data_IF_409666309388
#
_entry.id   IF_409666309388
#
_cell.length_a   1.000
_cell.length_b   1.000
_cell.length_c   1.000
_cell.angle_alpha   90.00
_cell.angle_beta   90.00
_cell.angle_gamma   90.00
#
_symmetry.space_group_name_H-M   'P 1'
#
loop_
_entity.id
_entity.type
_entity.pdbx_description
1 polymer ?
#
# COMPACT_ATOMS: atom_id res chain seq x y z
N UNK A 1 -50.16 -32.26 11.82
CA UNK A 1 -49.16 -31.90 10.41
C UNK A 1 -48.86 -30.28 10.75
N UNK A 2 -49.80 -29.36 11.25
CA UNK A 2 -49.28 -28.20 11.36
C UNK A 2 -47.93 -27.81 12.47
N UNK A 3 -48.11 -28.56 13.73
CA UNK A 3 -46.71 -28.35 14.68
C UNK A 3 -45.75 -28.84 14.11
N UNK A 4 -45.74 -29.55 13.57
CA UNK A 4 -44.73 -30.29 12.83
C UNK A 4 -43.68 -29.25 11.70
N UNK A 5 -44.80 -28.64 11.00
CA UNK A 5 -44.23 -27.45 9.83
C UNK A 5 -44.02 -26.10 10.71
N UNK A 6 -44.66 -25.65 11.93
CA UNK A 6 -44.01 -24.55 12.76
C UNK A 6 -42.37 -24.94 13.25
N UNK A 7 -42.61 -26.24 13.58
CA UNK A 7 -41.29 -26.45 14.31
C UNK A 7 -40.11 -26.03 13.34
N UNK A 8 -40.04 -26.93 12.24
CA UNK A 8 -39.92 -26.34 11.40
C UNK A 8 -38.90 -25.31 10.40
N UNK A 9 -40.10 -24.51 10.53
CA UNK A 9 -39.61 -23.30 9.87
C UNK A 9 -39.14 -22.58 11.39
N UNK A 10 -39.55 -22.62 12.49
CA UNK A 10 -38.56 -21.81 13.63
C UNK A 10 -37.05 -22.39 13.39
N UNK A 11 -36.90 -23.53 13.07
CA UNK A 11 -35.48 -24.06 12.88
C UNK A 11 -34.54 -23.78 12.01
N UNK A 12 -34.87 -23.09 10.60
CA UNK A 12 -34.70 -22.82 9.51
C UNK A 12 -34.27 -21.15 10.01
N UNK A 13 -35.43 -20.41 10.55
CA UNK A 13 -35.27 -18.90 11.34
C UNK A 13 -34.04 -18.91 11.82
N UNK A 14 -33.98 -19.95 12.59
CA UNK A 14 -32.58 -20.03 13.75
C UNK A 14 -31.22 -20.33 13.42
N UNK A 15 -31.56 -21.40 12.32
CA UNK A 15 -30.35 -21.50 11.57
C UNK A 15 -29.91 -20.43 10.36
N UNK A 16 -31.19 -19.68 9.75
CA UNK A 16 -30.49 -18.61 9.23
C UNK A 16 -29.94 -17.44 9.90
N UNK A 17 -30.58 -16.88 11.49
CA UNK A 17 -30.18 -15.91 12.16
C UNK A 17 -28.31 -16.92 12.68
N UNK A 18 -28.61 -17.75 12.84
CA UNK A 18 -27.03 -18.10 13.06
C UNK A 18 -26.02 -18.02 11.82
N UNK A 19 -26.55 -18.13 10.99
CA UNK A 19 -25.65 -17.89 9.77
C UNK A 19 -25.33 -16.66 9.39
N UNK A 20 -26.37 -15.77 9.63
CA UNK A 20 -26.26 -14.38 9.50
C UNK A 20 -25.22 -13.93 10.73
N UNK A 21 -25.38 -14.20 11.91
CA UNK A 21 -24.29 -13.76 13.11
C UNK A 21 -23.26 -14.32 12.86
N UNK A 22 -22.66 -15.22 12.01
CA UNK A 22 -21.26 -15.62 11.86
C UNK A 22 -20.89 -14.76 10.36
N UNK A 23 -21.82 -14.88 9.49
CA UNK A 23 -20.92 -14.42 8.38
C UNK A 23 -20.86 -12.42 9.03
N UNK A 24 -21.75 -11.62 9.90
CA UNK A 24 -21.08 -10.60 10.55
C UNK A 24 -20.22 -10.43 11.69
N UNK A 25 -20.19 -11.45 11.74
CA UNK A 25 -18.51 -11.63 12.97
C UNK A 25 -17.27 -12.14 11.90
N UNK A 26 -17.80 -12.51 10.66
CA UNK A 26 -16.43 -13.00 9.96
C UNK A 26 -15.92 -11.81 9.13
N UNK A 27 -17.24 -11.01 8.73
CA UNK A 27 -16.79 -9.51 8.13
C UNK A 27 -16.10 -8.25 8.76
N UNK A 28 -17.19 -8.89 10.06
CA UNK A 28 -15.91 -8.00 11.40
C UNK A 28 -14.51 -8.00 11.81
N UNK A 29 -14.14 -9.17 11.42
CA UNK A 29 -13.07 -9.77 11.61
C UNK A 29 -11.85 -9.88 10.63
N UNK A 30 -12.43 -10.16 9.22
CA UNK A 30 -11.62 -9.65 8.05
C UNK A 30 -11.04 -8.29 7.91
N UNK A 31 -12.46 -7.55 7.64
CA UNK A 31 -11.90 -6.07 7.99
C UNK A 31 -11.08 -5.27 9.32
N UNK A 32 -10.85 -5.76 10.00
CA UNK A 32 -9.72 -5.63 11.07
C UNK A 32 -8.33 -6.31 11.35
N UNK A 33 -8.34 -7.51 10.34
CA UNK A 33 -7.33 -8.66 10.67
C UNK A 33 -6.30 -8.45 9.99
N UNK A 34 -5.59 -7.50 9.83
CA UNK A 34 -4.10 -7.31 9.21
C UNK A 34 -2.95 -8.71 8.73
N UNK A 35 -3.50 -9.11 7.71
CA UNK A 35 -2.38 -9.89 7.32
C UNK A 35 -1.16 -9.51 6.51
N UNK A 36 -0.17 -10.45 7.12
CA UNK A 36 1.53 -10.18 6.87
C UNK A 36 1.71 -10.92 5.36
N UNK A 37 1.84 -10.09 4.17
CA UNK A 37 2.54 -11.04 3.00
C UNK A 37 3.31 -10.66 2.81
N UNK A 38 4.59 -11.64 2.80
CA UNK A 38 6.63 -11.32 2.28
C UNK A 38 6.26 -11.69 0.69
N UNK A 39 7.25 -11.07 0.27
CA UNK A 39 7.71 -10.99 -1.13
C UNK A 39 9.55 -11.29 -0.94
N UNK A 40 9.76 -11.65 -2.00
CA UNK A 40 11.12 -11.79 -2.42
C UNK A 40 11.46 -11.42 -3.54
N UNK A 41 12.47 -10.15 -3.53
CA UNK A 41 13.11 -9.77 -4.53
C UNK A 41 14.32 -10.44 -4.97
N UNK A 42 14.84 -10.75 -6.34
CA UNK A 42 15.90 -10.99 -6.40
C UNK A 42 17.00 -10.24 -7.34
N UNK A 43 18.13 -9.55 -7.40
CA UNK A 43 18.35 -8.72 -8.03
C UNK A 43 19.89 -8.55 -8.06
N UNK A 44 20.11 -8.32 -9.37
CA UNK A 44 21.83 -9.01 -9.96
C UNK A 44 22.15 -7.36 -10.02
N UNK A 45 21.52 -6.12 -9.43
CA UNK A 45 22.11 -4.99 -9.39
C UNK A 45 22.71 -4.50 -8.21
N UNK A 46 22.59 -5.81 -7.01
CA UNK A 46 22.70 -5.58 -5.50
C UNK A 46 24.33 -5.85 -6.07
N UNK A 47 24.95 -6.05 -4.75
CA UNK A 47 26.49 -6.59 -4.56
C UNK A 47 26.03 -7.72 -4.02
N UNK A 48 26.47 -8.84 -4.35
CA UNK A 48 26.68 -10.03 -4.44
C UNK A 48 26.40 -10.93 -2.52
N UNK A 49 27.53 -10.10 -2.30
CA UNK A 49 27.58 -10.76 -0.69
C UNK A 49 27.12 -9.52 0.00
N UNK A 50 26.20 -8.25 -0.52
CA UNK A 50 25.41 -7.44 0.46
C UNK A 50 24.27 -8.28 1.47
N UNK A 51 23.83 -7.70 2.51
CA UNK A 51 22.38 -7.87 2.95
C UNK A 51 21.89 -8.12 2.46
N UNK A 52 20.78 -8.76 2.75
CA UNK A 52 19.40 -8.68 2.86
C UNK A 52 18.58 -7.25 3.42
N UNK A 53 17.86 -6.34 2.11
CA UNK A 53 17.39 -5.15 2.16
C UNK A 53 15.60 -5.62 2.47
N UNK A 54 15.11 -5.65 3.97
CA UNK A 54 14.02 -5.53 4.59
C UNK A 54 13.19 -4.01 4.41
N UNK A 55 11.80 -4.25 4.14
CA UNK A 55 11.14 -2.86 3.13
C UNK A 55 10.06 -3.17 4.12
N UNK A 56 8.99 -2.45 5.04
CA UNK A 56 7.78 -2.69 5.37
C UNK A 56 7.33 -1.35 3.92
N UNK A 57 6.06 -1.93 3.60
CA UNK A 57 5.22 -1.09 2.82
C UNK A 57 3.74 -1.08 3.75
N UNK A 58 3.67 0.30 3.68
CA UNK A 58 2.08 0.75 4.31
C UNK A 58 1.58 1.44 2.92
N UNK A 59 0.54 1.10 2.97
CA UNK A 59 -0.87 2.19 1.84
C UNK A 59 -2.13 1.71 2.46
N UNK A 60 -2.60 3.08 2.33
CA UNK A 60 -3.92 3.09 2.28
C UNK A 60 -4.21 2.83 3.83
N UNK A 61 -3.77 3.57 4.57
CA UNK A 61 -4.43 3.79 6.01
C UNK A 61 -5.38 4.21 6.39
N UNK A 62 -6.10 5.15 5.14
CA UNK A 62 -6.81 6.05 5.35
C UNK A 62 -7.51 6.11 6.79
N UNK A 63 -6.78 6.31 7.68
CA UNK A 63 -7.12 7.04 9.28
C UNK A 63 -7.22 5.50 9.90
N UNK A 64 -7.22 3.74 9.45
CA UNK A 64 -8.19 2.71 10.29
C UNK A 64 -7.09 2.71 10.89
N UNK A 65 -7.71 2.38 12.17
CA UNK A 65 -6.56 1.83 13.42
C UNK A 65 -6.11 0.25 13.77
N UNK A 66 -5.67 -0.12 14.30
CA UNK A 66 -5.23 -1.56 14.34
C UNK A 66 -5.07 -1.89 15.70
N UNK A 67 -5.63 -2.09 16.70
CA UNK A 67 -6.01 -2.12 18.16
C UNK A 67 -5.95 -0.50 18.42
N UNK A 68 -5.57 -0.45 20.09
CA UNK A 68 -5.47 0.48 21.01
C UNK A 68 -4.05 1.55 19.83
N UNK A 69 -4.24 2.89 19.61
CA UNK A 69 -2.85 3.62 19.12
C UNK A 69 -2.13 2.72 17.62
N UNK A 70 -2.91 1.91 17.31
CA UNK A 70 -1.64 1.28 16.18
C UNK A 70 -0.73 0.00 16.89
N UNK A 71 -1.28 -0.39 18.38
CA UNK A 71 -0.30 -1.48 19.14
C UNK A 71 -0.01 -3.15 17.96
N UNK A 72 -0.83 -3.41 17.23
CA UNK A 72 -1.30 -4.72 16.48
C UNK A 72 -0.29 -4.34 15.38
N UNK A 73 -0.59 -3.52 14.35
CA UNK A 73 -0.04 -3.05 13.70
C UNK A 73 1.69 -2.57 13.63
N UNK A 74 1.97 -1.72 14.33
CA UNK A 74 2.97 -1.66 14.97
C UNK A 74 4.18 -2.87 15.57
N UNK A 75 3.42 -3.88 16.33
CA UNK A 75 4.48 -5.19 16.77
C UNK A 75 4.34 -6.34 14.99
N UNK A 76 3.10 -5.87 14.51
CA UNK A 76 3.99 -7.07 13.23
C UNK A 76 5.44 -5.89 12.46
N UNK A 77 4.66 -4.66 12.35
CA UNK A 77 6.43 -4.02 11.73
C UNK A 77 7.74 -3.98 12.81
N UNK A 78 7.40 -4.36 13.73
CA UNK A 78 8.59 -4.44 14.54
C UNK A 78 9.28 -5.96 14.37
N UNK A 79 8.09 -6.84 14.43
CA UNK A 79 8.68 -8.43 14.10
C UNK A 79 9.37 -8.73 12.63
N UNK A 80 8.95 -7.68 11.71
CA UNK A 80 8.97 -7.64 10.34
C UNK A 80 10.69 -7.60 10.04
N UNK A 81 11.35 -6.50 11.46
CA UNK A 81 12.71 -5.92 11.64
C UNK A 81 13.23 -5.10 10.39
N UNK A 82 12.58 -4.57 10.18
CA UNK A 82 12.55 -3.58 8.66
C UNK A 82 14.27 -2.41 8.48
N UNK A 83 15.09 -2.78 7.43
CA UNK A 83 15.83 -1.43 7.38
C UNK A 83 15.02 0.10 7.00
N UNK A 84 13.96 -0.37 6.38
CA UNK A 84 13.22 1.29 6.16
C UNK A 84 11.91 1.12 6.28
N UNK A 85 11.45 1.98 6.45
CA UNK A 85 9.66 1.95 5.91
C UNK A 85 9.02 2.59 4.78
N UNK A 86 8.22 2.08 4.05
CA UNK A 86 7.79 3.20 2.59
C UNK A 86 6.34 3.08 2.76
N UNK A 87 5.90 4.44 3.30
CA UNK A 87 4.04 4.71 3.03
C UNK A 87 3.95 5.00 1.51
N UNK A 88 3.57 4.72 0.82
CA UNK A 88 2.97 4.62 -0.38
C UNK A 88 1.71 5.28 -0.77
N UNK A 89 1.34 6.51 0.32
CA UNK A 89 0.23 7.52 0.19
C UNK A 89 -0.84 6.89 0.75
N UNK A 90 -2.35 7.70 0.60
CA UNK A 90 -3.39 7.68 1.29
C UNK A 90 -3.64 7.34 2.64
N UNK A 91 -2.37 7.97 3.76
CA UNK A 91 -2.73 7.99 5.34
C UNK A 91 -4.15 8.62 5.56
N UNK A 92 -4.40 9.38 5.45
CA UNK A 92 -5.58 9.77 5.48
C UNK A 92 -6.63 10.03 4.83
N UNK A 93 -8.24 9.49 5.13
CA UNK A 93 -9.26 9.81 4.14
C UNK A 93 -9.75 11.65 4.47
N UNK A 94 -9.46 11.40 2.89
CA UNK A 94 -9.88 12.91 2.81
C UNK A 94 -12.06 13.42 3.11
N UNK A 95 -12.46 12.18 3.05
CA UNK A 95 -13.93 12.60 3.81
C UNK A 95 -14.04 12.41 4.89
N UNK A 96 -12.70 12.66 5.82
CA UNK A 96 -13.15 11.78 7.27
C UNK A 96 -11.40 12.31 7.75
N UNK A 97 -10.87 13.37 7.52
CA UNK A 97 -9.56 13.23 8.38
C UNK A 97 -9.10 13.58 9.38
N UNK A 98 -8.40 12.37 9.93
CA UNK A 98 -7.93 12.53 11.03
C UNK A 98 -6.23 12.65 11.46
N UNK A 99 -5.92 13.94 11.08
CA UNK A 99 -4.67 13.67 11.46
C UNK A 99 -3.84 13.26 12.58
N UNK A 100 -4.55 12.97 13.60
CA UNK A 100 -3.81 12.53 14.60
C UNK A 100 -3.46 11.13 14.56
N UNK A 101 -4.84 9.87 14.14
CA UNK A 101 -4.73 8.72 13.68
C UNK A 101 -3.72 8.73 12.97
N UNK A 102 -3.58 9.17 11.58
CA UNK A 102 -1.93 9.31 10.50
C UNK A 102 -0.52 9.37 11.56
N UNK A 103 -0.60 10.15 12.73
CA UNK A 103 0.77 10.34 13.24
C UNK A 103 0.24 9.61 14.44
N UNK A 104 -0.35 9.02 15.07
CA UNK A 104 -0.41 7.85 16.12
C UNK A 104 0.59 6.98 14.94
N UNK A 105 0.49 6.54 14.06
CA UNK A 105 0.69 5.43 13.16
C UNK A 105 2.88 6.24 12.96
N UNK A 106 2.70 7.27 12.45
CA UNK A 106 3.98 7.69 12.18
C UNK A 106 5.10 7.68 13.10
N UNK A 107 4.62 8.49 14.54
CA UNK A 107 5.65 8.47 15.24
C UNK A 107 6.19 7.17 16.08
N UNK A 108 5.08 6.43 15.79
CA UNK A 108 5.76 4.70 16.42
C UNK A 108 6.59 4.42 15.61
N UNK A 109 6.34 4.27 13.85
CA UNK A 109 7.14 3.80 12.61
C UNK A 109 8.38 5.02 13.05
N UNK A 110 8.91 5.69 12.67
CA UNK A 110 9.84 6.40 12.65
C UNK A 110 10.91 6.02 13.67
N UNK A 111 10.37 5.51 14.96
CA UNK A 111 11.17 4.55 15.89
C UNK A 111 11.76 3.41 15.94
N UNK A 112 11.15 3.33 14.91
CA UNK A 112 11.32 1.66 14.14
C UNK A 112 12.87 1.42 13.45
N UNK A 113 12.26 2.49 12.17
CA UNK A 113 13.75 2.39 10.91
C UNK A 113 12.77 3.49 10.24
N UNK A 114 13.86 4.30 9.22
CA UNK A 114 13.48 5.49 8.45
C UNK A 114 12.28 5.50 7.76
N UNK A 115 11.02 6.48 7.67
CA UNK A 115 10.35 6.11 7.29
C UNK A 115 10.24 7.01 5.76
N UNK A 116 9.68 6.73 4.95
CA UNK A 116 9.89 7.29 3.62
C UNK A 116 8.49 7.35 3.14
N UNK A 117 7.71 8.44 2.65
CA UNK A 117 6.35 8.69 2.31
C UNK A 117 6.19 9.70 0.65
N UNK A 118 5.07 8.70 0.21
CA UNK A 118 4.99 9.89 -1.28
C UNK A 118 3.14 9.78 -0.50
N UNK A 119 2.57 10.96 -1.61
CA UNK A 119 1.50 11.09 -1.25
C UNK A 119 0.35 10.05 -2.05
N UNK A 120 -0.30 9.90 -1.59
CA UNK A 120 -1.80 9.42 -2.63
C UNK A 120 -2.76 10.52 -3.23
N UNK A 121 -3.81 10.29 -3.48
CA UNK A 121 -5.35 11.11 -3.94
C UNK A 121 -5.56 11.41 -3.01
N UNK A 122 -5.76 11.02 -1.63
CA UNK A 122 -6.55 11.50 -0.19
C UNK A 122 -5.70 12.52 -0.16
N UNK A 123 -4.30 13.15 0.02
CA UNK A 123 -3.67 13.76 0.45
C UNK A 123 -4.14 15.04 -0.30
N UNK A 124 -3.76 14.72 -2.21
CA UNK A 124 -3.93 15.64 -2.49
C UNK A 124 -5.52 16.11 -2.31
N UNK A 125 -6.61 15.48 -1.97
CA UNK A 125 -8.32 16.17 -1.58
C UNK A 125 -8.48 16.78 -0.45
N UNK A 126 -7.51 16.91 0.63
CA UNK A 126 -7.64 17.27 1.78
C UNK A 126 -6.23 18.38 1.95
N UNK A 127 -5.96 18.80 0.86
CA UNK A 127 -4.88 19.95 1.12
C UNK A 127 -5.03 20.88 1.51
N UNK A 128 -5.36 20.86 2.40
CA UNK A 128 -5.60 21.75 3.64
C UNK A 128 -4.94 21.24 4.85
N UNK A 129 -5.53 19.82 5.38
CA UNK A 129 -5.33 18.80 6.26
C UNK A 129 -3.74 18.08 5.82
N UNK A 130 -3.50 17.86 4.25
CA UNK A 130 -1.96 17.49 3.68
C UNK A 130 -1.19 18.31 4.41
N UNK A 131 -1.35 19.81 4.13
CA UNK A 131 -0.21 20.85 4.50
C UNK A 131 0.47 20.81 6.37
N UNK A 132 -0.68 20.49 7.00
CA UNK A 132 -0.43 20.23 8.38
C UNK A 132 -0.31 19.08 8.61
N UNK A 133 -0.60 17.67 8.30
CA UNK A 133 0.63 16.71 8.42
C UNK A 133 1.64 16.46 7.35
N UNK A 134 2.01 17.06 6.96
CA UNK A 134 3.52 16.99 6.31
C UNK A 134 4.21 17.60 7.13
N UNK A 135 4.09 18.66 7.32
CA UNK A 135 4.78 19.41 8.60
C UNK A 135 5.12 18.07 9.78
N UNK A 136 3.86 17.64 9.87
CA UNK A 136 4.16 17.13 11.56
C UNK A 136 4.96 15.50 11.30
N UNK A 137 4.63 15.26 9.43
CA UNK A 137 5.39 13.49 9.31
C UNK A 137 6.88 14.36 9.54
N UNK A 138 7.30 15.16 8.56
CA UNK A 138 8.85 16.07 8.31
C UNK A 138 9.17 16.33 10.29
N UNK A 139 8.59 17.00 10.55
CA UNK A 139 8.82 16.90 12.83
C UNK A 139 9.07 16.01 13.44
N UNK A 140 8.78 14.69 12.86
CA UNK A 140 8.59 13.75 13.46
C UNK A 140 10.03 12.61 12.84
N UNK A 141 10.24 13.30 11.73
CA UNK A 141 11.69 12.82 10.87
C UNK A 141 11.39 11.86 9.60
N UNK A 142 10.14 11.73 9.14
CA UNK A 142 10.24 11.40 7.13
C UNK A 142 10.12 12.33 6.79
N UNK A 143 10.72 11.33 5.94
CA UNK A 143 11.39 12.04 4.45
C UNK A 143 10.16 11.41 3.49
N UNK A 144 9.79 12.85 3.15
CA UNK A 144 9.06 13.47 1.86
C UNK A 144 9.39 12.92 0.70
N UNK A 145 9.37 12.29 -0.32
CA UNK A 145 10.37 11.87 -1.30
C UNK A 145 9.44 12.18 -2.84
N UNK A 146 8.70 13.43 -2.55
CA UNK A 146 7.20 13.46 -3.57
C UNK A 146 8.30 14.50 -4.63
N UNK A 147 8.61 13.47 -5.39
CA UNK A 147 8.99 14.27 -7.34
C UNK A 147 11.09 14.44 -6.68
N UNK A 148 11.11 13.50 -5.96
CA UNK A 148 12.51 13.54 -5.21
C UNK A 148 13.10 12.19 -5.19
N UNK A 149 14.47 11.92 -4.79
CA UNK A 149 15.11 10.70 -4.65
C UNK A 149 16.32 10.50 -3.58
N UNK A 150 16.58 9.89 -2.93
CA UNK A 150 17.19 9.79 -1.77
C UNK A 150 18.44 8.65 -2.08
N UNK A 151 19.59 8.81 -1.65
CA UNK A 151 20.48 7.05 -1.62
C UNK A 151 20.25 6.43 -0.39
N UNK A 152 20.19 5.38 -0.45
CA UNK A 152 19.81 4.53 0.67
C UNK A 152 20.98 3.11 0.54
N UNK A 153 21.44 3.36 1.65
CA UNK A 153 22.84 2.45 2.12
C UNK A 153 22.92 1.85 3.31
N UNK A 154 23.07 0.43 2.85
CA UNK A 154 23.09 -0.95 3.63
C UNK A 154 24.07 -2.32 3.13
N UNK A 155 25.36 -2.42 4.09
CA UNK A 155 26.48 -3.19 3.96
C UNK A 155 27.14 -2.63 2.83
N UNK A 156 26.92 -1.59 2.23
CA UNK A 156 27.96 -0.83 1.11
C UNK A 156 27.59 -1.48 0.03
N UNK A 157 26.12 -1.20 -0.68
CA UNK A 157 25.26 -1.28 -1.33
C UNK A 157 24.94 -0.01 -1.30
N UNK A 158 24.21 0.55 -2.81
CA UNK A 158 23.77 1.51 -2.60
C UNK A 158 21.95 1.07 -3.45
N UNK A 159 21.11 1.64 -2.98
CA UNK A 159 19.77 1.76 -3.83
C UNK A 159 19.22 3.47 -4.18
N UNK A 160 18.71 3.41 -5.19
CA UNK A 160 18.11 5.12 -5.15
C UNK A 160 16.47 4.84 -5.17
N UNK A 161 15.90 5.25 -4.04
CA UNK A 161 14.80 5.61 -3.23
C UNK A 161 14.00 6.74 -4.00
N UNK A 162 13.30 6.67 -4.72
CA UNK A 162 12.88 8.14 -5.47
C UNK A 162 11.24 7.70 -5.06
N UNK A 163 10.40 9.21 -4.94
CA UNK A 163 9.56 8.93 -4.52
C UNK A 163 8.24 9.77 -5.90
N UNK A 164 7.49 9.54 -6.43
CA UNK A 164 6.19 9.74 -7.42
C UNK A 164 5.08 10.25 -6.72
N UNK A 165 4.84 11.75 -6.77
CA UNK A 165 4.04 12.44 -6.21
C UNK A 165 2.97 11.81 -7.33
N UNK A 166 1.72 12.50 -6.65
CA UNK A 166 0.73 11.85 -6.94
C UNK A 166 0.06 12.26 -7.84
N UNK A 167 -0.57 11.92 -9.05
CA UNK A 167 -1.08 13.17 -10.32
C UNK A 167 -1.97 13.70 -9.73
N UNK A 168 -2.91 13.52 -8.97
CA UNK A 168 -3.83 14.23 -8.67
C UNK A 168 -3.47 16.02 -7.93
N UNK A 169 -2.56 15.98 -7.58
CA UNK A 169 -1.96 16.94 -7.01
C UNK A 169 -1.43 18.47 -8.63
N UNK A 170 -1.52 17.73 -9.27
CA UNK A 170 -1.65 18.67 -11.16
C UNK A 170 -2.87 18.71 -11.81
N UNK A 171 -3.02 20.21 -12.11
CA UNK A 171 -4.11 20.37 -12.78
C UNK A 171 -4.43 19.61 -13.94
N UNK A 172 -3.63 19.21 -14.92
CA UNK A 172 -3.54 18.86 -16.19
C UNK A 172 -4.42 17.28 -16.12
N UNK A 173 -4.33 16.99 -14.97
CA UNK A 173 -4.65 15.51 -15.04
C UNK A 173 -6.31 15.46 -14.64
N UNK A 174 -6.86 16.39 -14.46
CA UNK A 174 -8.52 16.82 -14.45
C UNK A 174 -8.70 16.67 -16.23
N UNK A 175 -7.93 16.44 -17.25
CA UNK A 175 -7.87 15.98 -18.40
C UNK A 175 -7.79 14.81 -19.14
N UNK A 176 -7.43 14.21 -18.01
CA UNK A 176 -6.83 12.64 -18.39
C UNK A 176 -5.52 12.19 -18.52
N UNK A 177 -5.05 13.42 -18.09
CA UNK A 177 -3.07 13.09 -18.31
C UNK A 177 -1.95 12.40 -17.58
N UNK A 178 -2.81 11.37 -16.69
CA UNK A 178 -1.99 10.89 -15.67
C UNK A 178 -0.64 10.46 -15.95
N UNK A 179 -0.50 9.94 -17.29
CA UNK A 179 0.69 9.02 -17.86
C UNK A 179 1.77 10.09 -18.10
N UNK A 180 1.23 10.90 -18.88
CA UNK A 180 2.14 11.89 -19.44
C UNK A 180 2.56 12.38 -17.76
N UNK A 181 2.14 13.05 -17.66
CA UNK A 181 2.54 13.83 -15.87
C UNK A 181 2.96 13.12 -15.18
N UNK A 182 3.01 11.34 -14.76
CA UNK A 182 4.06 10.29 -14.35
C UNK A 182 5.49 10.55 -14.86
N UNK A 183 5.42 10.45 -16.01
CA UNK A 183 6.31 10.62 -16.47
C UNK A 183 7.07 11.34 -16.92
N UNK A 184 6.81 12.67 -16.73
CA UNK A 184 7.24 13.64 -16.44
C UNK A 184 8.01 13.97 -15.27
N UNK A 185 7.25 13.46 -14.37
CA UNK A 185 7.32 13.47 -12.54
C UNK A 185 9.01 12.36 -12.35
N UNK A 186 8.88 11.21 -12.92
CA UNK A 186 9.71 10.40 -12.78
C UNK A 186 10.86 10.97 -13.63
N UNK A 187 10.83 11.00 -14.53
CA UNK A 187 11.93 11.48 -15.26
C UNK A 187 12.87 12.59 -15.25
N UNK A 188 12.48 13.93 -14.27
CA UNK A 188 12.82 14.69 -13.95
C UNK A 188 13.90 14.22 -12.14
N UNK A 189 13.70 12.57 -11.95
CA UNK A 189 13.88 12.52 -10.49
C UNK A 189 15.79 11.92 -10.85
N UNK A 190 16.59 12.55 -10.09
CA UNK A 190 17.93 12.02 -10.87
C UNK A 190 18.60 11.28 -9.82
N UNK A 191 18.73 10.19 -10.78
CA UNK A 191 19.43 8.70 -9.60
C UNK A 191 20.91 8.30 -10.77
N UNK A 192 21.96 8.16 -10.34
CA UNK A 192 23.03 7.82 -11.16
C UNK A 192 22.56 6.11 -11.65
N UNK A 193 23.36 6.02 -13.07
CA UNK A 193 23.07 4.73 -13.90
C UNK A 193 23.75 3.66 -13.06
N UNK A 194 22.99 2.28 -13.12
CA UNK A 194 23.24 1.07 -12.71
C UNK A 194 23.06 1.02 -11.34
N UNK A 195 22.67 2.11 -10.54
CA UNK A 195 21.93 1.66 -9.24
C UNK A 195 20.68 1.13 -8.80
N UNK A 196 20.18 0.41 -8.08
CA UNK A 196 19.38 -0.15 -8.54
C UNK A 196 17.57 1.13 -8.02
N UNK A 197 16.69 1.05 -8.59
CA UNK A 197 16.07 2.28 -8.28
C UNK A 197 14.66 1.49 -7.80
N UNK A 198 14.27 2.08 -6.28
CA UNK A 198 13.07 1.54 -5.91
C UNK A 198 12.49 2.61 -6.00
N UNK A 199 11.28 2.87 -6.57
CA UNK A 199 9.79 3.47 -6.61
C UNK A 199 8.96 3.28 -5.88
N UNK A 200 8.60 4.61 -4.70
CA UNK A 200 7.47 4.85 -4.54
C UNK A 200 6.22 5.72 -4.84
N UNK A 201 5.32 4.75 -5.23
CA UNK A 201 4.08 5.39 -5.87
C UNK A 201 3.14 4.96 -5.73
N UNK A 202 1.98 5.81 -5.49
CA UNK A 202 0.78 5.35 -5.51
C UNK A 202 -0.67 4.70 -5.93
N UNK A 203 -0.51 4.77 -8.02
CA UNK A 203 -1.25 4.62 -8.52
C UNK A 203 -1.11 2.74 -9.75
N UNK A 204 -1.07 2.06 -9.38
CA UNK A 204 -0.63 0.70 -9.91
C UNK A 204 -0.70 0.53 -11.22
N UNK A 205 -2.25 1.52 -11.90
CA UNK A 205 -2.84 1.33 -13.16
C UNK A 205 -1.53 2.00 -14.37
N UNK A 206 -0.66 3.10 -13.67
CA UNK A 206 0.64 3.37 -14.40
C UNK A 206 1.82 2.38 -14.65
N UNK A 207 1.33 0.72 -14.43
CA UNK A 207 2.66 0.29 -14.58
C UNK A 207 3.80 0.46 -15.81
N UNK A 208 3.00 0.42 -16.83
CA UNK A 208 3.88 1.04 -18.32
C UNK A 208 4.96 1.97 -17.74
N UNK A 209 4.33 2.88 -17.30
CA UNK A 209 5.33 4.45 -17.26
C UNK A 209 6.65 3.64 -16.60
N UNK A 210 6.13 3.07 -15.63
CA UNK A 210 7.19 2.62 -14.85
C UNK A 210 8.06 1.87 -15.31
N UNK A 211 7.69 0.68 -16.27
CA UNK A 211 8.53 0.26 -17.24
C UNK A 211 9.48 0.74 -18.27
N UNK A 212 8.85 1.84 -18.75
CA UNK A 212 9.59 2.55 -19.98
C UNK A 212 10.80 3.61 -19.03
N UNK A 213 9.92 4.17 -17.94
CA UNK A 213 11.08 4.77 -17.30
C UNK A 213 11.96 3.81 -16.72
N UNK A 214 12.40 2.57 -17.07
CA UNK A 214 13.71 1.94 -16.44
C UNK A 214 13.98 1.63 -14.84
N UNK A 215 12.57 1.51 -13.97
CA UNK A 215 12.41 1.32 -12.89
C UNK A 215 12.75 -0.34 -12.36
N UNK A 216 12.98 -0.37 -11.50
CA UNK A 216 13.64 -2.05 -10.75
C UNK A 216 12.24 -2.41 -10.01
N UNK A 217 12.14 -1.54 -9.30
CA UNK A 217 11.11 -1.78 -8.08
C UNK A 217 10.02 -0.85 -7.90
N UNK A 218 8.66 -0.96 -8.07
CA UNK A 218 7.76 -0.29 -7.70
C UNK A 218 6.83 -0.86 -6.57
N UNK A 219 6.90 0.08 -5.50
CA UNK A 219 6.07 -0.29 -4.64
C UNK A 219 4.74 0.79 -4.86
N UNK A 220 3.54 0.09 -4.95
CA UNK A 220 1.94 0.78 -4.76
C UNK A 220 0.84 0.22 -4.15
N UNK A 221 -0.06 1.43 -3.96
CA UNK A 221 -1.09 1.24 -3.47
C UNK A 221 -2.18 1.44 -3.98
N UNK A 222 -3.06 2.17 -3.52
CA UNK A 222 -4.43 2.53 -4.57
C UNK A 222 -5.48 1.89 -4.79
N UNK A 223 -5.25 0.47 -5.36
CA UNK A 223 -6.10 -0.35 -5.69
C UNK A 223 -7.13 -1.18 -4.86
N UNK A 224 -7.04 -0.88 -3.35
CA UNK A 224 -7.52 -1.32 -2.13
C UNK A 224 -8.06 -3.09 -2.42
N UNK A 225 -6.80 -4.39 -2.79
CA UNK A 225 -7.27 -5.15 -3.16
C UNK A 225 -8.25 -5.63 -3.97
N UNK A 226 -9.07 -4.25 -4.65
CA UNK A 226 -10.47 -5.13 -5.68
C UNK A 226 -11.24 -4.49 -5.22
N UNK A 227 -11.02 -4.12 -3.85
CA UNK A 227 -12.29 -3.67 -2.77
C UNK A 227 -12.55 -5.26 -2.25
N UNK A 228 -13.49 -6.03 -3.23
CA UNK A 228 -14.33 -7.38 -3.14
C UNK A 228 -13.39 -8.38 -3.60
N UNK A 229 -13.10 -9.31 -3.15
CA UNK A 229 -12.28 -10.66 -3.95
C UNK A 229 -13.22 -11.77 -4.17
N UNK A 230 -13.45 -12.28 -5.51
CA UNK A 230 -14.01 -13.37 -5.51
C UNK A 230 -12.95 -14.32 -5.82
N UNK A 231 -13.01 -15.64 -5.37
CA UNK A 231 -12.53 -16.93 -5.31
C UNK A 231 -11.81 -17.39 -7.09
N UNK A 232 -10.83 -17.48 -7.51
CA UNK A 232 -10.53 -17.39 -9.15
C UNK A 232 -10.52 -16.51 -10.06
N UNK A 233 -11.04 -15.26 -9.57
CA UNK A 233 -11.35 -14.10 -10.36
C UNK A 233 -10.53 -13.07 -9.66
N UNK A 234 -10.33 -12.99 -8.30
CA UNK A 234 -9.50 -11.79 -7.44
C UNK A 234 -10.04 -10.96 -7.50
N UNK A 235 -9.52 -9.42 -7.95
CA UNK A 235 -10.62 -7.61 -7.36
C UNK A 235 -11.44 -7.65 -7.95
N UNK A 236 -12.71 -7.14 -8.11
CA UNK A 236 -13.88 -6.95 -8.65
C UNK A 236 -14.25 -5.34 -8.95
N UNK A 237 -13.62 -4.89 -8.21
CA UNK A 237 -13.48 -3.04 -8.58
C UNK A 237 -12.35 -1.96 -8.25
N UNK A 238 -11.82 -1.50 -8.50
CA UNK A 238 -10.60 -0.55 -8.16
C UNK A 238 -10.99 0.84 -8.89
N UNK A 239 -10.40 1.84 -8.20
CA UNK A 239 -9.95 2.98 -8.72
C UNK A 239 -9.06 3.17 -9.62
N UNK A 240 -9.11 4.24 -10.77
CA UNK A 240 -8.37 4.34 -12.26
C UNK A 240 -8.60 2.86 -13.10
N UNK A 241 -9.20 1.76 -12.58
CA UNK A 241 -9.22 0.47 -13.23
C UNK A 241 -10.52 0.07 -13.67
N UNK A 242 -11.82 0.64 -12.99
CA UNK A 242 -12.68 -0.26 -12.91
C UNK A 242 -13.27 -1.36 -12.78
N UNK A 243 -14.32 -1.62 -13.53
CA UNK A 243 -14.46 -3.46 -13.15
C UNK A 243 -12.96 -4.57 -13.35
N UNK A 244 -13.20 -5.40 -12.70
CA UNK A 244 -12.09 -6.70 -13.04
C UNK A 244 -10.68 -6.13 -13.23
N UNK A 245 -10.27 -5.27 -12.35
CA UNK A 245 -8.99 -4.41 -12.39
C UNK A 245 -7.86 -5.33 -12.55
N UNK A 246 -6.67 -4.58 -13.33
CA UNK A 246 -5.59 -6.29 -13.49
C UNK A 246 -4.65 -5.81 -12.43
N UNK A 247 -4.45 -4.46 -12.01
CA UNK A 247 -3.71 -4.06 -10.94
C UNK A 247 -3.88 -3.99 -9.59
N UNK A 248 -4.56 -5.28 -8.88
CA UNK A 248 -5.13 -5.30 -7.25
C UNK A 248 -3.89 -5.36 -6.08
N UNK A 249 -3.37 -6.39 -6.62
CA UNK A 249 -2.53 -6.98 -5.28
C UNK A 249 -1.82 -7.99 -5.76
N UNK A 250 -0.13 -8.13 -5.17
CA UNK A 250 0.50 -8.97 -5.52
C UNK A 250 1.80 -8.69 -6.75
N UNK A 251 2.69 -9.24 -7.14
CA UNK A 251 3.82 -9.06 -7.91
C UNK A 251 3.01 -9.00 -9.48
N UNK A 252 3.73 -7.94 -10.21
CA UNK A 252 3.52 -7.67 -11.30
C UNK A 252 4.81 -7.24 -12.03
N UNK A 253 5.15 -8.09 -13.33
CA UNK A 253 6.70 -7.88 -14.08
C UNK A 253 6.39 -7.98 -15.39
N UNK A 254 7.65 -6.80 -16.13
CA UNK A 254 7.61 -6.97 -17.22
C UNK A 254 9.06 -6.26 -17.73
N UNK A 255 9.80 -7.12 -18.56
CA UNK A 255 10.82 -6.89 -18.62
C UNK A 255 11.94 -7.14 -17.38
N UNK A 256 12.76 -6.25 -16.64
CA UNK A 256 13.55 -5.83 -15.62
C UNK A 256 12.77 -5.24 -14.29
N UNK A 257 11.31 -4.82 -15.01
CA UNK A 257 10.46 -4.34 -14.01
C UNK A 257 9.70 -5.20 -13.03
N UNK A 258 9.79 -4.92 -11.39
CA UNK A 258 9.06 -5.24 -11.01
C UNK A 258 7.90 -4.44 -10.09
N UNK A 259 6.70 -4.60 -9.77
CA UNK A 259 5.45 -3.74 -9.52
C UNK A 259 4.66 -4.64 -8.06
N UNK A 260 4.71 -4.21 -7.03
CA UNK A 260 4.00 -4.85 -5.62
C UNK A 260 2.83 -3.77 -5.48
N UNK A 261 1.99 -4.49 -5.63
CA UNK A 261 0.59 -4.27 -5.24
C UNK A 261 0.24 -4.21 -4.20
N UNK A 262 0.24 -3.31 -2.89
CA UNK A 262 -0.55 -3.89 -1.66
C UNK A 262 -2.10 -3.69 -2.05
N UNK A 263 -2.83 -4.87 -1.02
CA UNK A 263 -4.03 -4.17 -0.97
C UNK A 263 -4.65 -2.97 0.20
N UNK A 264 -3.75 -2.64 0.36
CA UNK A 264 -4.17 -0.98 1.61
C UNK A 264 -4.58 -1.63 2.69
N UNK A 265 -4.36 -0.84 3.88
CA UNK A 265 -4.65 -1.48 5.24
C UNK A 265 -6.20 -1.27 5.45
N UNK A 266 -6.86 0.52 5.20
CA UNK A 266 -7.81 0.65 5.52
C UNK A 266 -8.89 0.88 4.64
N UNK A 267 -10.13 1.33 4.31
CA UNK A 267 -11.16 1.38 3.24
C UNK A 267 -11.27 2.06 3.04
N UNK A 268 -11.72 2.00 1.22
CA UNK A 268 -11.80 3.13 0.48
C UNK A 268 -13.22 3.98 0.47
N UNK A 269 -14.13 4.18 -0.24
CA UNK A 269 -15.33 4.57 -0.56
C UNK A 269 -16.30 3.81 0.30
N UNK A 270 -16.16 2.83 -0.36
CA UNK A 270 -16.79 1.36 0.39
C UNK A 270 -16.51 1.06 1.47
N UNK A 271 -16.96 1.14 2.48
CA UNK A 271 -16.51 0.76 4.32
C UNK A 271 -16.51 -0.74 4.45
N UNK A 272 -16.59 -1.60 3.48
CA UNK A 272 -16.61 -2.85 3.77
C UNK A 272 -15.33 -3.39 3.04
N UNK A 273 -15.00 -4.70 3.00
CA UNK A 273 -13.91 -5.86 2.24
C UNK A 273 -14.43 -6.63 2.49
N UNK A 274 -14.71 -7.76 1.30
CA UNK A 274 -14.80 -8.98 1.31
C UNK A 274 -13.77 -9.66 0.60
N UNK A 275 -13.66 -10.92 1.33
CA UNK A 275 -12.53 -11.77 1.40
C UNK A 275 -10.79 -11.26 0.84
N UNK A 276 -10.97 -9.68 1.97
CA UNK A 276 -9.89 -8.75 1.03
C UNK A 276 -9.21 -7.97 2.20
N UNK A 277 -8.52 -9.19 3.10
CA UNK A 277 -8.09 -8.26 4.51
C UNK A 277 -6.95 -7.56 4.48
N UNK A 278 -6.63 -6.35 5.23
CA UNK A 278 -6.14 -5.08 5.36
C UNK A 278 -4.48 -5.98 5.13
N UNK A 279 -3.71 -5.34 4.50
CA UNK A 279 -2.24 -6.09 4.36
C UNK A 279 -1.53 -5.04 4.91
N UNK A 280 -0.11 -6.28 5.44
CA UNK A 280 1.24 -4.99 6.03
C UNK A 280 2.09 -6.00 4.48
N UNK A 281 2.82 -4.80 3.69
CA UNK A 281 3.58 -5.80 2.74
C UNK A 281 5.04 -5.56 3.41
N UNK A 282 5.54 -6.85 3.50
CA UNK A 282 7.29 -7.44 3.69
C UNK A 282 7.94 -7.47 2.55
N UNK A 283 9.03 -6.74 1.75
CA UNK A 283 9.70 -6.74 0.86
C UNK A 283 11.05 -7.37 1.38
N UNK A 284 11.50 -8.38 0.67
CA UNK A 284 13.24 -8.60 1.05
C UNK A 284 13.67 -8.52 -0.25
N UNK A 285 14.37 -7.56 -0.54
CA UNK A 285 15.62 -7.39 -1.75
C UNK A 285 16.40 -8.02 -1.64
N UNK A 286 17.16 -9.19 -2.55
CA UNK A 286 18.11 -10.21 -1.71
C UNK A 286 19.40 -10.16 -3.37
N UNK A 287 20.46 -9.81 -3.31
CA UNK A 287 21.42 -10.16 -3.88
C UNK A 287 21.34 -11.52 -5.00
N UNK A 288 21.14 -11.07 -5.97
CA UNK A 288 20.78 -12.50 -6.91
C UNK A 288 21.96 -13.19 -7.33
N UNK A 289 21.90 -14.60 -6.98
CA UNK A 289 22.78 -15.77 -6.46
C UNK A 289 23.63 -16.14 -7.89
N UNK A 290 24.68 -16.05 -7.87
CA UNK A 290 25.83 -16.15 -8.96
C UNK A 290 25.25 -17.61 -9.36
N UNK A 291 25.03 -17.62 -10.65
CA UNK A 291 24.66 -19.37 -11.20
C UNK A 291 25.72 -19.85 -11.89
#
# INVERSE_FOLDING_TARGET
MEKRRILKHRQILIAALFGAALLTGWCFWQNKAVRTTVYVIESSKLKPDAPDITIIQISDLHNAEFGDKQEKLIRKIKEAKPDIIAVTGDLIDSNHTDIGKAMELISQAVTIAPVYFVTGNHEAWAAESYIRLKREMENAGVHILDGISETFSLGGQQICLMGAKDPAFYARTEYGDAQSVMNEAIGDISCDGGIYKLLLSHRPELFQVYVDNGIDLVLAGHAHGGQFRLPFIGGVVAPGQGLFPKYTSGIFAEGETEMIVSRGLGNSIIPIRINNRPELVVVRITPAKNK
#
